data_IF_972870725036
#
_entry.id   IF_972870725036
#
_cell.length_a   1.000
_cell.length_b   1.000
_cell.length_c   1.000
_cell.angle_alpha   90.00
_cell.angle_beta   90.00
_cell.angle_gamma   90.00
#
_symmetry.space_group_name_H-M   'P 1'
#
loop_
_entity.id
_entity.type
_entity.pdbx_description
1 polymer ?
#
# COMPACT_ATOMS: atom_id res chain seq x y z
N UNK A 1 -5.35 19.10 22.84
CA UNK A 1 -5.74 18.39 23.60
C UNK A 1 -6.17 16.82 24.13
N UNK A 2 -5.47 15.99 24.56
CA UNK A 2 -5.34 14.19 24.90
C UNK A 2 -6.98 14.06 25.53
N UNK A 3 -7.64 12.98 24.22
CA UNK A 3 -8.59 12.57 24.75
C UNK A 3 -8.42 11.28 24.67
N UNK A 4 -8.09 10.57 26.29
CA UNK A 4 -7.24 9.06 26.45
C UNK A 4 -8.80 8.92 26.60
N UNK A 5 -8.37 7.13 25.53
CA UNK A 5 -8.89 5.71 25.79
C UNK A 5 -9.59 5.55 27.24
N UNK A 6 -9.72 6.45 28.43
CA UNK A 6 -10.62 6.29 29.21
C UNK A 6 -12.01 6.53 29.02
N UNK A 7 -12.43 7.64 28.17
CA UNK A 7 -13.95 8.42 28.15
C UNK A 7 -15.27 7.15 27.68
N UNK A 8 -14.23 6.23 26.44
CA UNK A 8 -15.75 5.86 25.65
C UNK A 8 -16.08 4.18 26.83
N UNK A 9 -15.22 3.90 27.74
CA UNK A 9 -15.30 2.83 28.25
C UNK A 9 -15.60 3.20 30.12
N UNK A 10 -15.85 4.41 29.88
CA UNK A 10 -16.38 4.69 31.69
C UNK A 10 -17.67 4.69 31.94
N UNK A 11 -18.27 4.58 31.76
CA UNK A 11 -19.89 4.45 32.00
C UNK A 11 -20.25 3.56 32.23
N UNK A 12 -20.17 2.22 32.05
CA UNK A 12 -20.75 1.12 32.36
C UNK A 12 -19.62 -0.13 33.16
N UNK A 13 -19.80 -0.52 34.26
CA UNK A 13 -19.01 -2.28 34.53
C UNK A 13 -18.33 -1.52 35.67
N UNK A 14 -18.18 -1.87 37.06
CA UNK A 14 -17.45 -2.19 38.48
C UNK A 14 -16.74 -3.57 38.03
N UNK A 15 -15.68 -3.22 39.17
CA UNK A 15 -14.12 -3.48 38.69
C UNK A 15 -14.19 -5.36 39.04
N UNK A 16 -13.86 -5.54 37.53
CA UNK A 16 -12.97 -7.01 37.26
C UNK A 16 -11.96 -6.87 36.07
N UNK A 17 -10.69 -7.69 36.74
CA UNK A 17 -9.28 -7.39 36.51
C UNK A 17 -9.23 -6.99 34.48
N UNK A 18 -9.37 -6.19 33.81
CA UNK A 18 -8.70 -6.08 32.46
C UNK A 18 -7.13 -6.96 32.58
N UNK A 19 -6.95 -7.51 31.64
CA UNK A 19 -5.42 -8.79 31.21
C UNK A 19 -5.66 -7.83 29.65
N UNK A 20 -4.21 -6.78 30.12
CA UNK A 20 -3.41 -6.95 28.13
C UNK A 20 -2.59 -7.77 28.29
N UNK A 21 -2.61 -8.08 26.78
CA UNK A 21 -1.40 -9.34 26.84
C UNK A 21 -0.84 -8.84 25.50
N UNK A 22 0.76 -8.84 25.33
CA UNK A 22 1.46 -8.43 24.17
C UNK A 22 1.53 -9.33 22.97
N UNK A 23 0.70 -9.41 21.72
CA UNK A 23 1.13 -10.25 20.94
C UNK A 23 1.98 -10.45 20.16
N UNK A 24 2.44 -11.69 20.48
CA UNK A 24 4.21 -12.26 20.12
C UNK A 24 4.61 -11.85 18.61
N UNK A 25 5.38 -11.51 18.27
CA UNK A 25 6.10 -11.17 17.04
C UNK A 25 5.24 -9.78 16.35
N UNK A 26 4.53 -9.10 16.99
CA UNK A 26 4.14 -8.04 16.39
C UNK A 26 4.73 -6.48 17.15
N UNK A 27 4.81 -5.64 16.83
CA UNK A 27 5.05 -4.29 17.43
C UNK A 27 4.06 -3.56 16.91
N UNK A 28 3.70 -2.94 18.96
CA UNK A 28 2.28 -1.87 19.00
C UNK A 28 0.98 -2.50 19.15
N UNK A 29 0.79 -4.49 19.30
CA UNK A 29 -0.24 -5.09 19.12
C UNK A 29 -0.44 -5.86 20.61
N UNK A 30 -1.75 -4.91 21.10
CA UNK A 30 -2.63 -6.16 22.45
C UNK A 30 -3.69 -6.19 22.11
N UNK A 31 -3.69 -7.80 23.20
CA UNK A 31 -4.87 -8.59 22.82
C UNK A 31 -5.35 -8.43 24.38
N UNK A 32 -6.66 -7.10 24.57
CA UNK A 32 -7.63 -7.32 25.54
C UNK A 32 -8.78 -8.11 25.67
N UNK A 33 -8.47 -8.69 26.98
CA UNK A 33 -9.97 -9.22 27.55
C UNK A 33 -10.69 -8.77 28.60
N UNK A 34 -11.94 -9.04 28.56
CA UNK A 34 -12.96 -8.34 29.67
C UNK A 34 -13.71 -9.33 30.13
N UNK A 35 -14.78 -9.21 30.75
CA UNK A 35 -15.81 -10.15 31.29
C UNK A 35 -16.68 -9.19 31.60
N UNK A 36 -17.75 -9.28 30.88
CA UNK A 36 -19.15 -9.01 30.94
C UNK A 36 -20.47 -10.11 31.00
N UNK A 37 -21.52 -9.77 31.74
CA UNK A 37 -22.75 -11.27 32.08
C UNK A 37 -22.36 -12.49 32.32
N UNK A 38 -21.33 -12.60 32.18
CA UNK A 38 -20.36 -14.27 32.33
C UNK A 38 -19.93 -14.61 31.38
N UNK A 39 -19.76 -13.45 30.35
CA UNK A 39 -19.05 -13.96 28.74
C UNK A 39 -17.67 -13.28 28.83
N UNK A 40 -16.49 -14.17 27.88
CA UNK A 40 -15.43 -13.24 27.64
C UNK A 40 -15.53 -12.63 26.41
N UNK A 41 -14.93 -11.68 26.29
CA UNK A 41 -15.28 -10.45 25.16
C UNK A 41 -13.43 -10.59 25.06
N UNK A 42 -12.99 -10.42 23.66
CA UNK A 42 -11.81 -10.22 23.37
C UNK A 42 -11.24 -9.29 21.55
N UNK A 43 -10.82 -8.68 22.51
CA UNK A 43 -10.32 -7.50 21.13
C UNK A 43 -8.56 -7.45 21.00
N UNK A 44 -8.26 -7.13 19.50
CA UNK A 44 -7.18 -7.29 19.45
C UNK A 44 -7.28 -5.27 18.88
N UNK A 45 -6.07 -5.00 20.14
CA UNK A 45 -5.82 -3.13 19.67
C UNK A 45 -4.54 -3.17 18.72
N UNK A 46 -4.52 -2.20 17.84
CA UNK A 46 -3.13 -1.72 17.26
C UNK A 46 -2.99 -0.01 17.22
N UNK A 47 -2.27 0.27 17.76
CA UNK A 47 -2.17 2.23 18.18
C UNK A 47 -3.31 2.48 19.14
N UNK A 48 -3.88 2.07 19.49
CA UNK A 48 -4.99 2.59 20.39
C UNK A 48 -6.09 1.88 19.61
N UNK A 49 -6.43 1.59 18.55
CA UNK A 49 -7.77 1.53 17.57
C UNK A 49 -8.11 -0.28 18.06
N UNK A 50 -9.34 -0.19 17.91
CA UNK A 50 -10.07 -1.71 18.38
C UNK A 50 -9.61 -2.36 16.62
N UNK A 51 -9.78 -3.55 16.48
CA UNK A 51 -9.60 -4.04 15.17
C UNK A 51 -10.41 -4.81 14.63
N UNK A 52 -10.28 -6.16 15.66
CA UNK A 52 -11.47 -6.76 15.75
C UNK A 52 -12.53 -7.70 17.16
N UNK A 53 -13.38 -7.75 16.83
CA UNK A 53 -14.52 -7.88 17.82
C UNK A 53 -15.04 -9.51 17.95
N UNK A 54 -14.26 -10.15 19.20
CA UNK A 54 -14.99 -11.34 19.39
C UNK A 54 -15.54 -12.07 20.63
N UNK A 55 -16.68 -12.93 20.30
CA UNK A 55 -17.33 -13.34 21.63
C UNK A 55 -17.76 -14.62 21.85
N UNK A 56 -16.53 -14.90 22.74
CA UNK A 56 -16.47 -16.32 23.30
C UNK A 56 -17.86 -16.92 23.78
N UNK A 57 -18.27 -17.96 23.36
CA UNK A 57 -19.70 -18.57 23.65
C UNK A 57 -19.37 -19.44 24.51
N UNK A 58 -18.63 -19.45 26.10
CA UNK A 58 -18.80 -20.76 27.21
C UNK A 58 -19.43 -20.03 27.95
N UNK A 59 -20.55 -21.23 28.40
CA UNK A 59 -21.03 -21.10 29.89
C UNK A 59 -20.59 -21.50 30.66
N UNK A 60 -20.63 -20.57 32.20
CA UNK A 60 -20.22 -21.42 33.55
C UNK A 60 -20.47 -22.10 34.05
N UNK A 61 -20.90 -23.86 33.25
CA UNK A 61 -20.90 -24.37 33.63
C UNK A 61 -19.81 -25.97 33.07
N UNK A 62 -18.89 -25.70 32.58
CA UNK A 62 -17.60 -26.45 32.35
C UNK A 62 -18.15 -27.95 31.27
N UNK A 63 -18.99 -27.95 31.09
CA UNK A 63 -19.54 -29.01 29.83
C UNK A 63 -19.69 -28.81 28.88
N UNK A 64 -17.94 -29.62 27.94
CA UNK A 64 -17.47 -29.45 26.74
C UNK A 64 -18.42 -30.23 25.70
N UNK A 65 -19.30 -29.81 25.33
CA UNK A 65 -20.22 -30.93 23.84
C UNK A 65 -18.73 -30.75 23.22
N UNK A 66 -17.96 -31.95 22.86
CA UNK A 66 -17.23 -32.21 22.06
C UNK A 66 -18.37 -31.94 20.75
N UNK A 67 -18.93 -30.87 19.74
CA UNK A 67 -18.96 -30.69 18.82
C UNK A 67 -18.02 -31.22 17.90
N UNK A 68 -17.80 -32.74 17.53
CA UNK A 68 -16.78 -32.19 16.38
C UNK A 68 -16.99 -31.82 15.19
N UNK A 69 -17.72 -30.55 15.39
CA UNK A 69 -17.16 -29.23 14.02
C UNK A 69 -15.59 -29.35 14.28
N UNK A 70 -14.63 -30.27 13.73
CA UNK A 70 -13.41 -29.47 12.97
C UNK A 70 -14.25 -28.11 12.40
N UNK A 71 -13.75 -26.93 12.87
CA UNK A 71 -13.45 -25.84 11.75
C UNK A 71 -13.22 -26.00 10.89
N UNK A 72 -14.38 -25.92 9.90
CA UNK A 72 -13.85 -25.75 8.47
C UNK A 72 -12.45 -24.91 8.52
N UNK A 73 -11.24 -25.32 8.48
CA UNK A 73 -10.31 -24.94 8.34
C UNK A 73 -10.41 -23.63 6.94
N UNK A 74 -11.16 -22.87 6.92
CA UNK A 74 -11.18 -21.82 5.90
C UNK A 74 -9.61 -21.82 5.60
N UNK A 75 -9.06 -22.78 5.12
CA UNK A 75 -7.82 -22.34 4.51
C UNK A 75 -7.57 -20.73 3.85
N UNK A 76 -6.80 -20.15 4.79
CA UNK A 76 -6.49 -18.76 4.52
C UNK A 76 -6.47 -17.85 3.31
N UNK A 77 -7.51 -17.09 3.12
CA UNK A 77 -8.48 -16.92 1.31
C UNK A 77 -7.24 -15.98 1.43
N UNK A 78 -6.45 -15.77 0.26
CA UNK A 78 -5.96 -14.58 0.17
C UNK A 78 -5.88 -13.50 -1.14
N UNK A 79 -5.96 -12.25 -1.30
CA UNK A 79 -6.04 -11.76 -2.01
C UNK A 79 -4.53 -10.71 -2.47
N UNK A 80 -4.78 -11.04 -3.92
CA UNK A 80 -3.66 -10.75 -4.71
C UNK A 80 -3.93 -9.03 -5.19
N UNK A 81 -2.96 -8.42 -4.74
CA UNK A 81 -2.73 -6.61 -5.08
C UNK A 81 -1.86 -6.57 -6.22
N UNK A 82 -2.09 -6.26 -7.15
CA UNK A 82 -0.68 -6.07 -8.59
C UNK A 82 -1.21 -4.83 -9.01
N UNK A 83 -0.19 -3.99 -9.30
CA UNK A 83 0.68 -2.85 -9.64
C UNK A 83 1.56 -3.31 -10.73
N UNK A 84 0.72 -3.11 -12.39
CA UNK A 84 1.75 -3.10 -13.23
C UNK A 84 2.19 -1.49 -13.93
N UNK A 85 3.36 -1.74 -13.57
CA UNK A 85 3.99 -0.60 -13.73
C UNK A 85 5.10 -0.85 -15.48
N UNK A 86 5.43 0.37 -16.02
CA UNK A 86 6.17 0.40 -17.43
C UNK A 86 7.46 -0.47 -17.05
N UNK A 87 8.13 -0.48 -15.86
CA UNK A 87 9.67 -0.88 -15.40
C UNK A 87 9.42 -2.25 -14.47
N UNK A 88 8.58 -2.41 -13.69
CA UNK A 88 7.75 -3.30 -12.57
C UNK A 88 6.79 -3.38 -12.51
N UNK A 89 6.30 -4.81 -12.66
CA UNK A 89 5.12 -5.39 -11.44
C UNK A 89 5.70 -5.63 -10.64
N UNK A 90 4.61 -5.34 -9.41
CA UNK A 90 4.80 -5.37 -7.98
C UNK A 90 3.38 -5.91 -7.42
N UNK A 91 3.96 -6.77 -6.83
CA UNK A 91 2.98 -8.12 -6.22
C UNK A 91 2.73 -8.12 -4.88
N UNK A 92 1.32 -7.87 -4.66
CA UNK A 92 1.50 -8.18 -2.69
C UNK A 92 0.31 -9.30 -2.74
N UNK A 93 0.30 -10.15 -1.66
CA UNK A 93 -0.44 -10.91 -1.05
C UNK A 93 -0.99 -10.47 0.23
N UNK A 94 -2.47 -10.34 0.58
CA UNK A 94 -3.48 -10.03 1.46
C UNK A 94 -3.60 -11.16 2.07
N UNK A 95 -3.76 -11.13 3.80
CA UNK A 95 -3.88 -12.80 3.94
C UNK A 95 -4.94 -12.00 5.75
N UNK A 96 -6.66 -11.92 5.74
CA UNK A 96 -6.95 -11.29 6.83
C UNK A 96 -6.68 -9.98 7.32
N UNK A 97 -6.69 -8.98 6.14
CA UNK A 97 -6.61 -8.06 6.26
C UNK A 97 -4.73 -7.09 6.34
N UNK A 98 -3.84 -7.84 6.38
CA UNK A 98 -2.65 -7.95 6.49
C UNK A 98 -1.65 -7.90 5.27
N UNK A 99 -0.71 -7.49 4.79
CA UNK A 99 0.22 -7.88 4.00
C UNK A 99 0.97 -9.17 4.38
N UNK A 100 1.00 -10.37 3.35
CA UNK A 100 1.87 -11.43 4.27
C UNK A 100 2.75 -10.96 3.31
N UNK A 101 3.21 -10.72 2.13
CA UNK A 101 4.22 -10.79 1.00
C UNK A 101 3.96 -9.67 0.28
N UNK A 102 5.29 -9.06 -0.26
CA UNK A 102 5.23 -8.10 -1.21
C UNK A 102 6.74 -8.21 -2.19
N UNK A 103 6.60 -8.45 -3.72
CA UNK A 103 7.24 -8.78 -4.14
C UNK A 103 7.58 -7.86 -5.45
N UNK A 104 8.43 -7.70 -6.38
CA UNK A 104 8.76 -6.97 -7.61
C UNK A 104 9.50 -7.96 -8.45
N UNK A 105 8.71 -8.00 -9.96
CA UNK A 105 9.50 -8.58 -10.91
C UNK A 105 9.76 -7.22 -12.11
N UNK A 106 10.20 -7.52 -13.17
CA UNK A 106 10.88 -6.95 -14.02
C UNK A 106 9.12 -6.76 -15.18
N UNK A 107 8.74 -5.47 -15.57
CA UNK A 107 7.79 -5.71 -16.89
C UNK A 107 8.60 -6.24 -18.12
N UNK A 108 7.68 -7.25 -18.35
CA UNK A 108 8.02 -8.19 -19.88
C UNK A 108 6.78 -7.93 -21.02
N UNK A 109 7.36 -7.00 -21.88
CA UNK A 109 6.04 -7.06 -22.84
C UNK A 109 5.71 -7.84 -23.89
N UNK A 110 6.98 -9.10 -24.01
CA UNK A 110 7.03 -9.93 -24.94
C UNK A 110 6.57 -11.51 -24.37
N UNK A 111 6.17 -11.38 -23.08
CA UNK A 111 6.02 -12.59 -22.35
C UNK A 111 4.26 -12.95 -22.40
N UNK A 112 4.23 -13.92 -22.94
CA UNK A 112 2.66 -14.51 -22.95
C UNK A 112 2.08 -14.87 -21.67
N UNK A 113 0.49 -15.44 -22.22
CA UNK A 113 0.13 -15.62 -20.85
C UNK A 113 0.36 -16.75 -19.49
N UNK A 114 0.90 -17.71 -20.29
CA UNK A 114 1.69 -18.97 -19.90
C UNK A 114 2.71 -18.77 -19.24
N UNK A 115 3.63 -17.84 -20.07
CA UNK A 115 5.28 -17.61 -19.26
C UNK A 115 4.99 -17.08 -17.83
N UNK A 116 3.96 -16.02 -18.04
CA UNK A 116 3.37 -15.21 -16.99
C UNK A 116 2.78 -15.89 -15.77
N UNK A 117 2.14 -17.79 -16.27
CA UNK A 117 1.40 -18.14 -14.70
C UNK A 117 2.86 -18.51 -14.57
N UNK A 118 3.46 -19.49 -15.32
CA UNK A 118 4.60 -19.87 -14.66
C UNK A 118 5.76 -18.65 -13.63
N UNK A 119 6.08 -17.90 -13.78
CA UNK A 119 6.13 -16.70 -13.00
C UNK A 119 6.05 -16.58 -11.58
N UNK A 120 4.45 -16.13 -12.05
CA UNK A 120 3.34 -15.99 -11.03
C UNK A 120 3.03 -16.80 -9.94
N UNK A 121 3.20 -18.13 -10.55
CA UNK A 121 3.35 -19.28 -9.90
C UNK A 121 4.64 -19.55 -9.12
N UNK A 122 5.36 -19.64 -9.90
CA UNK A 122 6.64 -19.73 -9.22
C UNK A 122 7.12 -18.47 -7.75
N UNK A 123 6.70 -17.51 -8.08
CA UNK A 123 6.82 -16.56 -6.97
C UNK A 123 5.82 -16.96 -5.53
N UNK A 124 5.13 -17.10 -6.00
CA UNK A 124 3.89 -17.88 -5.05
C UNK A 124 4.48 -19.09 -4.30
N UNK A 125 4.90 -19.87 -4.61
CA UNK A 125 5.39 -20.73 -4.60
C UNK A 125 6.62 -20.58 -3.27
N UNK A 126 7.76 -19.44 -3.40
CA UNK A 126 8.45 -19.40 -2.51
C UNK A 126 7.80 -18.52 -1.36
N UNK A 127 6.67 -18.02 -1.33
CA UNK A 127 6.10 -17.63 -0.52
C UNK A 127 5.12 -18.55 -0.04
N UNK A 128 5.01 -19.75 -0.18
CA UNK A 128 4.57 -20.89 -0.19
C UNK A 128 2.61 -20.49 -0.03
N UNK A 129 2.60 -20.04 -1.00
CA UNK A 129 1.28 -19.69 -1.39
C UNK A 129 0.25 -20.50 -2.37
N UNK A 130 -0.36 -21.51 -2.40
CA UNK A 130 -1.02 -22.35 -3.29
C UNK A 130 -1.69 -21.34 -3.94
N UNK A 131 -1.75 -21.99 -5.54
CA UNK A 131 -3.02 -21.35 -6.42
C UNK A 131 -4.51 -20.58 -6.07
N UNK A 132 -4.65 -22.27 -5.36
CA UNK A 132 -5.80 -22.84 -4.92
C UNK A 132 -6.52 -21.99 -3.56
N UNK A 133 -5.51 -21.37 -3.19
CA UNK A 133 -5.79 -20.24 -1.56
C UNK A 133 -5.56 -18.89 -2.06
N UNK A 134 -5.45 -18.56 -3.32
CA UNK A 134 -5.86 -17.56 -3.77
C UNK A 134 -7.70 -17.02 -3.85
N UNK A 135 -8.21 -16.49 -3.31
CA UNK A 135 -9.67 -15.80 -3.63
C UNK A 135 -10.33 -15.01 -4.37
N UNK A 136 -9.32 -13.89 -4.61
CA UNK A 136 -8.96 -13.14 -5.75
C UNK A 136 -7.98 -12.16 -5.60
N UNK A 137 -7.54 -11.20 -7.04
CA UNK A 137 -7.27 -10.29 -7.50
C UNK A 137 -7.46 -9.07 -7.72
N UNK A 138 -6.70 -8.09 -7.96
CA UNK A 138 -7.28 -6.94 -8.51
C UNK A 138 -5.75 -5.95 -9.24
N UNK A 139 -5.67 -5.51 -9.92
CA UNK A 139 -5.07 -5.07 -10.64
C UNK A 139 -4.92 -3.47 -11.20
N UNK A 140 -3.88 -3.17 -10.76
CA UNK A 140 -3.69 -1.52 -11.41
C UNK A 140 -2.74 -1.75 -12.76
N UNK A 141 -3.05 -1.08 -13.43
CA UNK A 141 -2.18 -1.23 -14.68
C UNK A 141 -1.79 0.24 -15.53
N UNK A 142 -0.72 0.52 -15.77
CA UNK A 142 -0.55 1.38 -16.95
C UNK A 142 0.05 0.88 -18.09
N UNK A 143 -0.08 -0.10 -18.31
CA UNK A 143 0.67 -1.11 -19.83
C UNK A 143 -0.38 -1.88 -19.99
N UNK A 144 -1.42 -1.31 -20.67
CA UNK A 144 -2.31 -2.27 -21.20
C UNK A 144 -1.82 -3.16 -22.18
N UNK A 145 -0.70 -3.46 -23.01
CA UNK A 145 -0.09 -4.23 -23.93
C UNK A 145 -0.14 -6.03 -22.93
N UNK A 146 0.26 -5.95 -21.57
CA UNK A 146 0.46 -7.28 -20.58
C UNK A 146 -0.95 -6.82 -19.51
N UNK A 147 -1.86 -6.01 -19.66
CA UNK A 147 -2.56 -6.16 -18.54
C UNK A 147 -3.74 -7.45 -18.83
N UNK A 148 -4.16 -7.89 -19.88
CA UNK A 148 -4.85 -8.52 -19.83
C UNK A 148 -4.40 -10.21 -19.78
N UNK A 149 -2.40 -10.22 -20.27
CA UNK A 149 -1.71 -11.53 -20.34
C UNK A 149 -1.57 -11.71 -19.09
N UNK A 150 -1.71 -10.89 -17.72
CA UNK A 150 -1.46 -11.32 -16.67
C UNK A 150 -2.59 -11.78 -15.97
N UNK A 151 -3.79 -11.27 -16.44
CA UNK A 151 -4.95 -11.61 -16.10
C UNK A 151 -5.57 -13.04 -16.30
N UNK A 152 -4.95 -13.68 -17.42
CA UNK A 152 -5.04 -14.81 -18.18
C UNK A 152 -4.45 -15.23 -17.19
N UNK A 153 -3.33 -15.24 -17.43
CA UNK A 153 -1.98 -15.88 -16.08
C UNK A 153 -2.64 -16.20 -15.28
N UNK A 154 -3.48 -15.39 -13.85
CA UNK A 154 -3.87 -15.36 -12.58
C UNK A 154 -4.93 -16.55 -13.09
N UNK A 155 -5.83 -16.58 -13.76
CA UNK A 155 -7.07 -17.28 -14.33
C UNK A 155 -6.96 -19.17 -14.40
N UNK A 156 -5.06 -19.29 -14.91
CA UNK A 156 -4.78 -20.27 -15.51
C UNK A 156 -3.89 -20.83 -14.28
N UNK A 157 -3.25 -20.07 -13.47
CA UNK A 157 -2.93 -20.96 -12.42
C UNK A 157 -3.65 -21.03 -10.68
N UNK A 158 -4.80 -19.93 -11.01
CA UNK A 158 -5.43 -19.88 -9.39
C UNK A 158 -6.90 -19.90 -9.75
N UNK A 159 -7.41 -19.59 -11.41
CA UNK A 159 -8.62 -20.19 -10.96
C UNK A 159 -9.61 -18.81 -10.82
N UNK A 160 -9.16 -17.18 -10.40
CA UNK A 160 -9.64 -16.35 -10.32
C UNK A 160 -9.48 -15.03 -11.22
N UNK A 161 -10.54 -14.59 -11.34
CA UNK A 161 -10.33 -13.38 -12.57
C UNK A 161 -10.17 -12.03 -11.54
N UNK A 162 -9.18 -11.39 -12.07
CA UNK A 162 -9.01 -10.38 -11.22
C UNK A 162 -9.77 -8.74 -11.78
N UNK A 163 -10.15 -8.47 -10.63
CA UNK A 163 -10.76 -6.74 -10.73
C UNK A 163 -9.54 -6.20 -11.37
N UNK A 164 -9.93 -5.86 -12.64
CA UNK A 164 -9.31 -4.10 -13.06
C UNK A 164 -9.28 -2.99 -12.03
N UNK A 165 -8.88 -2.10 -12.15
CA UNK A 165 -9.24 -0.99 -11.54
C UNK A 165 -9.37 0.01 -12.30
N UNK A 166 -10.59 0.38 -11.99
CA UNK A 166 -10.97 1.72 -12.88
C UNK A 166 -12.00 2.39 -11.72
N UNK A 167 -12.03 3.52 -12.21
CA UNK A 167 -13.49 4.45 -11.74
C UNK A 167 -14.70 3.98 -11.51
N UNK A 168 -15.36 3.16 -12.56
CA UNK A 168 -16.83 2.12 -12.50
C UNK A 168 -16.32 1.80 -11.10
N UNK A 169 -15.71 1.07 -10.74
CA UNK A 169 -15.37 0.05 -9.23
C UNK A 169 -15.58 1.44 -8.18
N UNK A 170 -16.19 0.79 -6.80
CA UNK A 170 -16.57 1.35 -5.86
C UNK A 170 -15.17 2.10 -5.17
N UNK A 171 -14.43 2.67 -5.98
CA UNK A 171 -13.10 3.50 -5.32
C UNK A 171 -13.38 4.68 -3.61
N UNK A 172 -14.49 5.01 -3.75
CA UNK A 172 -14.82 5.84 -2.76
C UNK A 172 -14.09 7.15 -2.60
N UNK A 173 -12.94 7.68 -3.97
CA UNK A 173 -12.76 8.68 -4.04
C UNK A 173 -12.90 9.68 -5.72
N UNK A 174 -13.05 10.68 -5.15
CA UNK A 174 -13.26 11.64 -6.37
C UNK A 174 -12.73 11.95 -7.46
N UNK A 175 -12.98 12.36 -8.69
CA UNK A 175 -11.94 12.77 -9.50
C UNK A 175 -12.47 14.52 -10.30
N UNK A 176 -11.39 15.31 -9.82
CA UNK A 176 -11.83 16.69 -10.36
C UNK A 176 -10.52 16.84 -11.11
N UNK A 177 -10.50 16.60 -12.03
CA UNK A 177 -9.41 17.16 -13.47
C UNK A 177 -10.29 17.12 -14.51
N UNK A 178 -9.96 17.96 -15.33
CA UNK A 178 -10.93 18.01 -16.69
C UNK A 178 -11.03 16.51 -17.74
N UNK A 179 -10.22 15.94 -17.72
CA UNK A 179 -10.70 14.79 -18.46
C UNK A 179 -10.77 13.29 -17.33
N UNK A 180 -11.62 12.70 -16.60
CA UNK A 180 -11.10 12.36 -15.45
C UNK A 180 -10.70 10.68 -15.85
N UNK A 181 -11.32 9.98 -16.94
CA UNK A 181 -10.71 9.11 -17.55
C UNK A 181 -9.51 9.01 -17.81
N UNK A 182 -8.70 9.80 -17.99
CA UNK A 182 -6.93 10.37 -18.27
C UNK A 182 -6.32 9.76 -17.18
N UNK A 183 -7.30 9.72 -15.97
CA UNK A 183 -6.05 9.57 -14.45
C UNK A 183 -5.56 8.20 -14.43
N UNK A 184 -4.56 7.93 -13.95
CA UNK A 184 -3.51 6.69 -14.36
C UNK A 184 -4.18 5.33 -13.13
N UNK A 185 -4.38 4.56 -13.38
CA UNK A 185 -4.88 3.69 -12.21
C UNK A 185 -4.13 3.62 -11.36
N UNK A 186 -2.52 3.77 -11.40
CA UNK A 186 -1.96 3.91 -10.10
C UNK A 186 -1.96 4.91 -9.73
N UNK A 187 -2.44 6.08 -10.07
CA UNK A 187 -2.30 7.27 -9.43
C UNK A 187 -4.12 7.53 -8.69
N UNK A 188 -4.86 6.93 -9.38
CA UNK A 188 -6.09 6.83 -8.17
C UNK A 188 -5.90 5.51 -7.23
N UNK A 189 -5.15 4.12 -7.86
CA UNK A 189 -4.81 3.55 -6.22
C UNK A 189 -3.98 4.58 -4.85
N UNK A 190 -3.43 5.09 -5.44
CA UNK A 190 -2.69 5.91 -4.20
C UNK A 190 -3.51 6.61 -3.52
N UNK A 191 -4.41 7.84 -4.28
CA UNK A 191 -5.50 8.28 -3.42
C UNK A 191 -6.51 7.51 -3.28
N UNK A 192 -6.51 6.52 -3.13
CA UNK A 192 -7.61 5.67 -2.58
C UNK A 192 -6.84 4.95 -1.58
N UNK A 193 -5.43 4.58 -0.96
CA UNK A 193 -5.25 4.18 -0.26
C UNK A 193 -4.47 5.95 0.92
N UNK A 194 -4.61 7.24 0.22
CA UNK A 194 -4.23 8.01 1.06
C UNK A 194 -6.01 8.29 1.94
N UNK A 195 -7.07 8.35 0.90
CA UNK A 195 -8.65 8.54 1.86
C UNK A 195 -8.80 7.39 2.78
N UNK A 196 -8.26 6.24 2.46
CA UNK A 196 -9.05 5.26 3.53
C UNK A 196 -7.82 5.04 4.62
N UNK A 197 -6.46 5.53 4.29
CA UNK A 197 -5.71 5.05 5.81
C UNK A 197 -5.07 6.32 6.07
N UNK A 198 -5.59 7.50 5.91
CA UNK A 198 -4.86 8.67 6.23
C UNK A 198 -5.62 9.98 6.49
N UNK A 199 -5.43 11.09 7.52
CA UNK A 199 -5.90 12.36 7.25
C UNK A 199 -5.82 13.10 6.20
N UNK A 200 -6.88 13.60 5.76
CA UNK A 200 -7.11 14.36 4.39
C UNK A 200 -7.24 16.03 5.09
N UNK A 201 -6.62 16.76 3.86
CA UNK A 201 -6.23 16.53 2.87
C UNK A 201 -4.64 16.18 3.26
N UNK A 202 -4.50 15.38 1.61
CA UNK A 202 -3.22 14.47 1.33
C UNK A 202 -2.47 15.12 0.32
N UNK A 203 -0.82 14.95 0.07
CA UNK A 203 -0.25 14.87 -1.23
C UNK A 203 0.60 13.32 -0.82
N UNK A 204 0.12 12.70 -1.79
CA UNK A 204 0.37 11.23 -2.51
C UNK A 204 1.78 11.75 -3.39
N UNK A 205 3.07 11.44 -2.89
CA UNK A 205 4.26 11.23 -3.77
C UNK A 205 4.53 10.11 -4.09
N UNK A 206 4.27 9.21 -5.92
CA UNK A 206 4.63 8.53 -6.56
C UNK A 206 6.38 8.26 -6.78
N UNK A 207 7.63 7.95 -6.29
CA UNK A 207 8.52 8.03 -6.89
C UNK A 207 9.50 6.69 -7.44
N UNK A 208 8.58 6.35 -8.69
CA UNK A 208 8.52 5.25 -9.46
C UNK A 208 9.76 5.16 -10.70
N UNK A 209 8.72 4.83 -11.88
CA UNK A 209 10.05 5.14 -13.46
C UNK A 209 9.71 6.86 -13.58
N UNK A 210 8.65 7.38 -13.33
CA UNK A 210 8.32 8.85 -13.27
C UNK A 210 7.99 9.22 -11.78
N UNK A 211 8.08 10.40 -10.98
CA UNK A 211 8.10 10.81 -9.99
C UNK A 211 6.42 11.80 -10.01
N UNK A 212 5.24 11.52 -9.42
CA UNK A 212 4.25 12.13 -9.83
C UNK A 212 4.03 12.48 -8.68
N UNK A 213 3.25 13.62 -8.12
CA UNK A 213 2.55 14.02 -6.71
C UNK A 213 0.93 14.52 -7.28
N UNK A 214 0.32 13.98 -6.82
CA UNK A 214 -1.24 13.79 -6.37
C UNK A 214 -1.91 14.40 -5.45
N UNK A 215 -2.99 15.81 -5.66
CA UNK A 215 -3.42 16.66 -4.56
C UNK A 215 -4.52 15.59 -4.57
N UNK A 216 -4.78 15.57 -2.95
CA UNK A 216 -6.52 14.67 -2.73
C UNK A 216 -6.41 15.82 -1.78
N UNK A 217 -7.90 16.13 -1.22
CA UNK A 217 -8.88 17.29 -0.98
C UNK A 217 -9.19 16.59 0.23
N UNK A 218 -9.83 17.33 1.19
CA UNK A 218 -10.42 17.20 2.39
C UNK A 218 -12.10 16.60 2.07
N UNK A 219 -11.94 15.89 1.36
CA UNK A 219 -13.21 15.23 0.60
C UNK A 219 -12.74 14.15 0.32
N UNK A 220 -11.63 13.82 -0.28
CA UNK A 220 -10.53 12.80 -0.72
C UNK A 220 -11.33 12.91 -2.35
N UNK A 221 -11.42 13.84 -3.00
CA UNK A 221 -11.21 13.94 -4.17
C UNK A 221 -10.01 14.37 -4.90
N UNK A 222 -9.82 14.07 -5.95
CA UNK A 222 -8.32 14.16 -6.70
C UNK A 222 -8.49 15.28 -7.41
N UNK A 223 -7.57 15.92 -7.04
CA UNK A 223 -7.45 18.27 -7.36
C UNK A 223 -7.34 18.38 -8.47
N UNK A 224 -5.16 17.16 -8.84
CA UNK A 224 -4.67 17.04 -9.70
C UNK A 224 -3.31 16.03 -9.40
N UNK A 225 -2.27 16.55 -10.57
CA UNK A 225 -1.32 15.88 -10.84
C UNK A 225 -0.48 16.78 -11.36
N UNK A 226 1.16 16.46 -10.74
CA UNK A 226 2.46 16.91 -11.31
C UNK A 226 3.16 15.55 -11.37
N UNK A 227 3.38 15.63 -13.03
CA UNK A 227 5.08 14.99 -13.40
C UNK A 227 5.90 15.12 -13.85
N UNK A 228 7.14 14.65 -13.26
CA UNK A 228 8.44 15.17 -13.42
C UNK A 228 9.41 14.07 -13.71
N UNK A 229 10.54 14.28 -14.59
CA UNK A 229 10.78 12.77 -14.53
C UNK A 229 11.70 11.82 -13.62
N UNK A 230 11.62 10.65 -13.23
CA UNK A 230 11.77 9.94 -11.81
C UNK A 230 13.67 10.30 -11.92
N UNK A 231 14.17 9.74 -10.96
CA UNK A 231 15.30 10.01 -10.27
C UNK A 231 15.97 9.18 -11.24
N UNK A 232 15.88 7.92 -11.57
CA UNK A 232 16.65 7.05 -12.53
C UNK A 232 16.63 7.81 -13.67
N UNK A 233 15.66 8.11 -14.31
CA UNK A 233 15.20 8.58 -15.94
C UNK A 233 16.60 9.79 -15.69
N UNK A 234 16.43 10.84 -14.72
CA UNK A 234 17.34 11.90 -14.81
C UNK A 234 18.53 11.24 -14.73
N UNK A 235 18.70 10.72 -13.99
CA UNK A 235 20.41 10.03 -14.15
C UNK A 235 20.94 8.86 -15.46
N UNK A 236 19.82 8.58 -15.40
CA UNK A 236 20.42 7.60 -17.13
C UNK A 236 20.35 8.72 -18.23
N UNK A 237 19.77 10.07 -18.39
CA UNK A 237 19.91 11.04 -19.16
C UNK A 237 20.92 11.47 -19.31
N UNK A 238 21.87 12.21 -17.87
CA UNK A 238 22.97 12.18 -17.55
C UNK A 238 23.83 11.25 -17.91
N UNK A 239 23.95 10.37 -18.05
CA UNK A 239 24.71 9.07 -18.46
C UNK A 239 24.96 8.66 -20.05
N UNK A 240 23.53 8.87 -20.27
CA UNK A 240 23.73 8.38 -21.48
C UNK A 240 24.12 9.80 -22.92
N UNK A 241 23.59 11.22 -21.83
CA UNK A 241 24.08 12.32 -22.71
C UNK A 241 25.69 12.58 -23.04
N UNK A 242 26.06 11.47 -22.26
CA UNK A 242 27.70 11.72 -21.95
C UNK A 242 28.61 10.42 -22.78
N UNK A 243 29.98 11.01 -22.97
CA UNK A 243 30.80 9.65 -23.39
C UNK A 243 31.58 9.29 -22.69
N UNK A 244 32.35 9.13 -21.25
CA UNK A 244 32.88 8.96 -20.42
C UNK A 244 32.16 8.06 -19.07
N UNK A 245 30.91 8.10 -19.08
CA UNK A 245 30.13 7.31 -17.77
C UNK A 245 29.03 6.42 -18.71
N UNK A 246 29.51 5.40 -17.72
CA UNK A 246 28.28 4.13 -17.64
C UNK A 246 28.13 3.26 -16.24
N UNK A 247 26.77 3.52 -15.95
CA UNK A 247 26.40 2.65 -14.96
C UNK A 247 27.21 3.21 -13.46
N UNK A 248 26.29 4.62 -13.36
CA UNK A 248 26.67 5.07 -11.93
C UNK A 248 25.08 4.49 -11.06
N UNK A 249 25.97 3.61 -9.72
CA UNK A 249 24.64 3.22 -8.96
C UNK A 249 24.33 4.20 -8.02
N UNK A 250 23.21 4.45 -7.69
CA UNK A 250 22.19 5.39 -6.93
C UNK A 250 22.44 5.25 -5.24
N UNK A 251 23.30 5.16 -4.87
CA UNK A 251 23.64 5.18 -3.20
C UNK A 251 23.24 7.26 -3.35
N UNK A 252 22.76 6.95 -1.65
CA UNK A 252 22.67 8.36 -0.70
C UNK A 252 23.84 9.06 -0.79
N UNK A 253 23.93 10.05 -1.34
CA UNK A 253 25.20 10.75 -1.10
C UNK A 253 25.32 11.85 0.17
N UNK A 254 26.73 11.61 0.25
CA UNK A 254 27.69 12.17 1.36
C UNK A 254 27.95 13.48 2.03
N UNK A 255 27.49 14.25 0.63
CA UNK A 255 27.45 15.32 0.44
C UNK A 255 27.03 16.52 -0.44
N UNK A 256 26.51 17.74 -0.34
CA UNK A 256 25.76 18.21 -1.68
C UNK A 256 26.88 18.82 -2.87
N UNK A 257 28.47 19.03 -2.68
CA UNK A 257 29.08 19.41 -3.41
C UNK A 257 30.13 18.53 -3.23
N UNK A 258 30.07 17.49 -4.55
CA UNK A 258 30.93 16.32 -4.86
C UNK A 258 31.91 16.81 -5.45
N UNK A 259 32.86 15.73 -4.97
CA UNK A 259 34.55 15.95 -5.19
C UNK A 259 34.99 15.29 -6.61
N UNK A 260 33.90 15.22 -6.94
CA UNK A 260 34.12 13.93 -8.13
C UNK A 260 32.85 13.94 -9.19
N UNK A 261 33.06 13.58 -10.71
CA UNK A 261 31.59 13.77 -11.46
C UNK A 261 30.73 12.30 -10.76
N UNK A 262 31.22 11.29 -10.35
CA UNK A 262 30.25 10.74 -10.02
C UNK A 262 29.34 10.68 -8.30
N UNK A 263 29.65 11.70 -7.75
CA UNK A 263 29.25 12.25 -6.03
C UNK A 263 28.72 13.24 -6.74
N UNK A 264 29.45 14.25 -7.60
CA UNK A 264 28.72 15.52 -8.13
C UNK A 264 26.95 15.34 -8.90
N UNK A 265 26.94 13.89 -9.79
CA UNK A 265 26.04 13.60 -9.99
C UNK A 265 25.04 13.04 -9.15
N UNK A 266 25.26 12.29 -8.30
CA UNK A 266 24.60 11.29 -7.31
C UNK A 266 23.89 12.62 -6.36
N UNK A 267 24.36 13.46 -6.20
CA UNK A 267 23.98 14.87 -5.16
C UNK A 267 23.28 15.24 -5.90
N UNK A 268 23.48 15.67 -6.80
CA UNK A 268 22.70 16.37 -7.63
C UNK A 268 20.85 15.88 -8.06
N UNK A 269 21.54 14.58 -8.23
CA UNK A 269 20.33 14.00 -8.52
C UNK A 269 19.32 13.53 -7.61
N UNK A 270 20.01 13.13 -6.49
CA UNK A 270 19.25 13.02 -4.72
C UNK A 270 18.64 13.85 -4.17
N UNK A 271 19.46 15.12 -4.11
CA UNK A 271 18.87 15.99 -3.07
C UNK A 271 18.35 16.88 -3.93
N UNK A 272 18.63 17.25 -5.61
CA UNK A 272 18.06 17.87 -6.29
C UNK A 272 16.70 17.52 -6.09
N UNK A 273 16.17 16.24 -5.92
CA UNK A 273 15.10 15.31 -5.85
C UNK A 273 14.33 15.95 -4.72
N UNK A 274 14.99 16.27 -3.67
CA UNK A 274 14.85 16.56 -2.74
C UNK A 274 14.25 18.03 -2.36
N UNK A 275 15.12 18.70 -2.87
CA UNK A 275 15.02 20.27 -2.93
C UNK A 275 13.27 20.55 -4.06
N UNK A 276 13.05 19.57 -4.91
CA UNK A 276 12.03 19.83 -5.99
C UNK A 276 10.95 18.82 -5.34
N UNK A 277 10.60 17.98 -4.29
CA UNK A 277 9.49 17.73 -3.36
C UNK A 277 9.04 19.14 -2.95
N UNK A 278 10.24 19.27 -2.12
CA UNK A 278 9.75 20.12 -0.64
C UNK A 278 9.10 21.16 -1.58
N UNK A 279 9.55 21.97 -2.58
CA UNK A 279 9.92 23.17 -3.62
C UNK A 279 7.98 22.33 -4.01
N UNK A 280 8.00 22.04 -4.28
CA UNK A 280 6.59 20.78 -5.70
C UNK A 280 5.26 20.88 -4.00
N UNK A 281 5.76 20.51 -3.06
CA UNK A 281 4.76 20.45 -1.88
C UNK A 281 4.46 21.77 -1.36
N UNK A 282 5.65 22.69 -0.92
CA UNK A 282 5.08 24.12 -0.89
C UNK A 282 4.11 24.73 -2.10
N UNK A 283 4.20 25.01 -3.15
CA UNK A 283 3.26 25.10 -4.30
C UNK A 283 1.75 23.95 -4.16
N UNK A 284 1.49 23.32 -3.94
CA UNK A 284 1.03 22.43 -3.87
C UNK A 284 -0.29 22.95 -2.59
N UNK A 285 0.51 22.83 -1.31
CA UNK A 285 0.03 23.42 -0.15
C UNK A 285 -0.67 25.13 -0.54
N UNK A 286 0.19 26.11 -1.25
CA UNK A 286 -0.54 27.04 -1.65
C UNK A 286 -1.62 27.28 -2.53
N UNK A 287 -2.01 26.02 -2.82
CA UNK A 287 -3.32 25.50 -4.04
C UNK A 287 -4.47 25.02 -3.14
N UNK A 288 -3.99 23.56 -2.24
CA UNK A 288 -4.88 22.94 -1.65
C UNK A 288 -5.39 23.82 -0.31
N UNK A 289 -4.17 24.43 0.25
CA UNK A 289 -4.04 24.48 1.91
C UNK A 289 -3.28 23.59 2.33
N UNK A 290 -2.72 23.41 3.48
CA UNK A 290 -1.84 22.48 4.07
C UNK A 290 -2.15 21.28 4.40
N UNK A 291 -1.26 20.07 4.23
CA UNK A 291 -1.62 19.01 4.05
C UNK A 291 -1.59 18.22 5.05
N UNK A 292 -2.65 17.56 5.81
CA UNK A 292 -2.31 16.75 6.94
C UNK A 292 -1.76 15.45 6.78
N UNK A 293 -1.29 14.87 5.73
CA UNK A 293 -0.75 14.00 5.32
C UNK A 293 0.32 14.26 4.08
N UNK A 294 1.27 14.45 4.25
CA UNK A 294 2.12 13.80 3.34
C UNK A 294 3.26 12.61 3.44
N UNK A 295 2.67 11.67 1.37
CA UNK A 295 2.96 9.65 1.84
C UNK A 295 3.47 10.01 0.86
N UNK A 296 5.09 9.14 0.86
CA UNK A 296 5.54 8.91 -0.53
C UNK A 296 6.07 7.42 -0.68
N UNK A 297 5.75 6.88 -2.22
CA UNK A 297 5.63 5.36 -2.33
C UNK A 297 6.94 5.10 -3.44
N UNK A 298 7.10 3.94 -4.00
CA UNK A 298 7.79 4.14 -5.49
C UNK A 298 9.51 3.57 -5.27
N UNK A 299 10.27 3.56 -5.97
CA UNK A 299 11.70 3.05 -5.49
C UNK A 299 12.58 4.05 -5.37
N UNK A 300 12.48 5.13 -5.49
CA UNK A 300 13.54 6.02 -5.53
C UNK A 300 13.71 6.81 -4.03
N UNK A 301 11.79 6.82 -3.48
CA UNK A 301 11.81 7.33 -2.37
C UNK A 301 12.46 7.15 -0.92
N UNK A 302 12.67 6.10 -1.12
CA UNK A 302 13.32 5.30 -0.08
C UNK A 302 15.30 6.07 0.48
N UNK A 303 15.68 6.89 -0.69
CA UNK A 303 16.88 7.22 -1.15
C UNK A 303 16.75 8.68 -1.15
N UNK A 304 15.80 9.64 -1.46
CA UNK A 304 15.40 10.63 -1.60
C UNK A 304 14.59 11.53 0.03
N UNK A 305 13.53 10.92 -0.08
CA UNK A 305 12.55 10.86 1.02
C UNK A 305 13.46 11.26 2.74
N UNK A 306 14.61 10.44 3.26
CA UNK A 306 15.05 11.10 3.55
C UNK A 306 15.81 12.81 4.05
N UNK A 307 16.21 13.11 2.56
CA UNK A 307 16.88 14.50 2.48
C UNK A 307 16.03 15.62 2.20
N UNK A 308 14.62 15.22 2.79
CA UNK A 308 13.34 16.38 2.17
C UNK A 308 13.52 17.67 3.80
N UNK A 309 13.03 18.51 3.96
CA UNK A 309 12.72 19.20 4.83
C UNK A 309 11.10 19.04 5.11
N UNK A 310 10.07 18.71 4.46
CA UNK A 310 8.85 18.18 4.99
C UNK A 310 9.47 17.05 5.64
N UNK A 311 8.60 16.56 6.23
CA UNK A 311 8.35 14.93 7.42
C UNK A 311 7.70 14.34 5.76
N UNK A 312 7.98 13.46 5.45
CA UNK A 312 7.03 12.37 4.51
C UNK A 312 7.35 10.83 4.93
N UNK A 313 6.02 10.81 4.77
CA UNK A 313 6.21 9.27 5.82
C UNK A 313 6.43 8.07 3.98
N UNK A 314 7.13 7.15 4.17
CA UNK A 314 7.80 6.48 3.31
C UNK A 314 6.78 5.03 3.64
N UNK A 315 5.95 4.60 2.76
CA UNK A 315 5.12 3.67 2.97
C UNK A 315 5.45 2.90 1.64
N UNK A 316 6.41 1.77 1.30
CA UNK A 316 6.14 1.25 -0.30
C UNK A 316 5.58 0.36 -0.81
N UNK A 317 4.20 0.26 0.07
CA UNK A 317 3.22 -0.78 -0.37
C UNK A 317 2.53 0.09 -0.74
N UNK A 318 2.01 1.58 -0.71
CA UNK A 318 1.18 2.62 -0.68
C UNK A 318 0.22 1.87 -1.44
N UNK A 319 0.32 1.25 -2.99
CA UNK A 319 -0.51 1.39 -4.38
C UNK A 319 -1.34 -0.13 -3.69
N UNK A 320 -0.34 -1.03 -3.31
CA UNK A 320 -1.30 -2.43 -2.97
C UNK A 320 -2.33 -2.08 -1.67
N UNK A 321 -1.82 -1.31 -0.67
CA UNK A 321 -2.95 -1.16 0.14
C UNK A 321 -4.39 -0.46 -0.12
N UNK A 322 -4.19 0.70 -1.25
CA UNK A 322 -4.57 1.13 -2.64
C UNK A 322 -5.75 0.25 -2.71
N UNK A 323 -4.94 -0.65 -3.47
CA UNK A 323 -5.61 -1.88 -4.45
C UNK A 323 -6.71 -2.96 -3.25
N UNK A 324 -5.96 -2.94 -2.17
CA UNK A 324 -6.68 -4.04 -1.04
C UNK A 324 -7.48 -3.42 -0.45
N UNK A 325 -7.45 -2.09 -0.46
CA UNK A 325 -9.17 -1.42 0.20
C UNK A 325 -10.73 -0.85 -0.66
N UNK A 326 -9.72 -1.15 -2.34
CA UNK A 326 -10.71 -1.30 -3.37
C UNK A 326 -11.46 -2.42 -3.29
N UNK A 327 -10.34 -3.59 -3.33
CA UNK A 327 -11.36 -4.95 -3.97
C UNK A 327 -12.08 -5.19 -2.29
N UNK A 328 -11.63 -4.80 -0.92
CA UNK A 328 -12.83 -5.41 0.13
C UNK A 328 -13.82 -4.78 -0.22
N UNK A 329 -13.74 -2.99 -0.80
CA UNK A 329 -15.42 -2.08 -0.90
C UNK A 329 -16.02 -2.72 -2.13
N UNK A 330 -15.40 -3.32 -2.94
CA UNK A 330 -16.19 -4.54 -4.05
C UNK A 330 -17.05 -5.23 -3.67
N UNK A 331 -16.38 -5.94 -2.69
CA UNK A 331 -17.02 -7.51 -2.16
C UNK A 331 -17.74 -7.12 -1.04
N UNK A 332 -17.39 -5.91 0.20
CA UNK A 332 -19.08 -5.70 0.83
C UNK A 332 -19.78 -5.35 0.18
N UNK A 333 -19.80 -4.67 -0.92
CA UNK A 333 -20.94 -4.24 -1.25
C UNK A 333 -22.15 -4.98 -2.37
N UNK A 334 -21.92 -6.47 -2.61
CA UNK A 334 -22.49 -7.37 -2.94
C UNK A 334 -23.15 -8.53 -2.08
#
# INVERSE_FOLDING_TARGET
>A
MHVSLLTIFGAVCRPNPFRAARVPGRLNWFLLKFYEGGRMFSTDVCGGHAVNFSIDKTRADGASYIHNNKPEERAARMVLTIDIGNTNIVLGGYENGALGFCTRISTDKSLEADQYALELSGILNLYKVAGENIEGAIISSVVPQITDTVARALRMFAGVEPLKLTQELPTGVGVNIDTPSELGADLLAGAIAAKALYPLPAIVIDMGTATKITAVDEQGTVQGVSIMPGVFISLDALVNGTSLLKGIATNAPVRAIGKNTVESMQSGVVFGAASMLDGMVERFEAELGPAKTLVATGGAAGIVVPHCRHSVQYVPTLILDGLYAVYCRTHAAL
#
